data_IF_077754114004
#
_entry.id   IF_077754114004
#
_cell.length_a   1.000
_cell.length_b   1.000
_cell.length_c   1.000
_cell.angle_alpha   90.00
_cell.angle_beta   90.00
_cell.angle_gamma   90.00
#
_symmetry.space_group_name_H-M   'P 1'
#
loop_
_entity.id
_entity.type
_entity.pdbx_description
1 polymer ?
#
# COMPACT_ATOMS: atom_id res chain seq x y z
N UNK A 1 -9.90 -43.36 52.77
CA UNK A 1 -11.33 -43.74 53.16
C UNK A 1 -11.76 -43.52 51.96
N UNK A 2 -11.24 -44.20 50.89
CA UNK A 2 -12.52 -44.20 49.65
C UNK A 2 -13.26 -45.80 50.82
N UNK A 3 -14.37 -45.70 49.81
CA UNK A 3 -15.06 -46.32 48.39
C UNK A 3 -15.99 -45.74 47.91
N UNK A 4 -16.37 -45.88 46.27
CA UNK A 4 -17.35 -47.01 45.94
C UNK A 4 -17.18 -46.54 44.53
N UNK A 5 -16.95 -47.70 43.34
CA UNK A 5 -17.09 -47.49 42.39
C UNK A 5 -17.78 -48.67 42.04
N UNK A 6 -19.11 -48.15 41.26
CA UNK A 6 -19.50 -48.95 39.99
C UNK A 6 -20.52 -48.66 38.90
N UNK A 7 -20.11 -49.58 37.98
CA UNK A 7 -21.17 -50.02 36.75
C UNK A 7 -21.78 -48.61 35.79
N UNK A 8 -20.62 -48.85 34.20
CA UNK A 8 -20.86 -48.42 32.80
C UNK A 8 -22.43 -49.11 32.39
N UNK A 9 -23.02 -48.62 32.17
CA UNK A 9 -23.00 -49.73 30.78
C UNK A 9 -22.77 -48.83 29.05
N UNK A 10 -22.09 -49.75 27.93
CA UNK A 10 -21.75 -49.35 26.92
C UNK A 10 -23.22 -48.76 26.12
N UNK A 11 -22.52 -48.43 24.79
CA UNK A 11 -23.66 -48.49 23.61
C UNK A 11 -22.62 -48.21 22.49
N UNK A 12 -21.91 -49.05 21.90
CA UNK A 12 -21.20 -49.22 20.28
C UNK A 12 -21.96 -48.80 19.86
N UNK A 13 -22.02 -47.89 18.31
CA UNK A 13 -21.98 -48.11 16.61
C UNK A 13 -21.00 -47.27 16.11
N UNK A 14 -20.13 -47.70 15.81
CA UNK A 14 -19.57 -46.99 14.68
C UNK A 14 -19.71 -47.35 13.41
N UNK A 15 -18.92 -47.14 12.41
CA UNK A 15 -19.60 -46.55 10.59
C UNK A 15 -20.30 -46.74 9.92
N UNK A 16 -20.97 -46.08 8.98
CA UNK A 16 -21.13 -47.13 7.40
C UNK A 16 -20.53 -45.83 7.00
N UNK A 17 -19.51 -46.46 6.11
CA UNK A 17 -19.05 -45.97 4.59
C UNK A 17 -19.55 -46.65 3.43
N UNK A 18 -20.14 -46.48 2.78
CA UNK A 18 -20.02 -46.88 0.78
C UNK A 18 -20.05 -45.79 0.33
N UNK A 19 -18.88 -46.35 -0.37
CA UNK A 19 -18.44 -45.28 -1.97
C UNK A 19 -19.36 -46.35 -3.32
N UNK A 20 -19.74 -45.95 -3.90
CA UNK A 20 -19.98 -45.94 -5.42
C UNK A 20 -19.73 -44.95 -6.16
N UNK A 21 -19.10 -45.24 -7.22
CA UNK A 21 -18.39 -43.81 -7.94
C UNK A 21 -19.48 -44.83 -9.40
N UNK A 22 -19.32 -43.46 -10.62
CA UNK A 22 -19.70 -43.46 -11.83
C UNK A 22 -20.66 -42.36 -12.16
N UNK A 23 -20.85 -41.56 -12.97
CA UNK A 23 -20.52 -41.24 -14.18
C UNK A 23 -20.18 -39.59 -14.94
N UNK A 24 -19.32 -39.71 -15.60
CA UNK A 24 -19.13 -38.52 -16.71
C UNK A 24 -19.60 -38.74 -17.49
N UNK A 25 -20.81 -37.51 -18.09
CA UNK A 25 -21.57 -37.65 -19.21
C UNK A 25 -21.65 -36.43 -19.68
N UNK A 26 -20.62 -35.66 -20.33
CA UNK A 26 -20.72 -34.65 -21.62
C UNK A 26 -21.58 -34.94 -22.74
N UNK A 27 -22.67 -34.21 -23.13
CA UNK A 27 -23.15 -34.58 -24.73
C UNK A 27 -23.89 -33.61 -24.60
N UNK A 28 -23.67 -32.39 -24.93
CA UNK A 28 -24.99 -31.78 -26.34
C UNK A 28 -26.14 -30.86 -25.93
N UNK A 29 -25.79 -29.83 -26.40
CA UNK A 29 -26.92 -28.87 -27.36
C UNK A 29 -28.54 -29.39 -27.21
N UNK A 30 -29.19 -28.86 -26.86
CA UNK A 30 -30.81 -28.70 -27.01
C UNK A 30 -30.67 -27.42 -27.00
N UNK A 31 -30.47 -26.84 -28.82
CA UNK A 31 -31.36 -26.04 -29.83
C UNK A 31 -32.96 -26.07 -29.34
N UNK A 32 -33.41 -24.57 -28.78
CA UNK A 32 -34.80 -24.23 -28.42
C UNK A 32 -34.51 -22.42 -29.96
N UNK A 33 -34.92 -23.17 -31.14
CA UNK A 33 -34.98 -22.09 -31.91
C UNK A 33 -36.46 -22.08 -32.19
N UNK A 34 -36.85 -20.57 -32.35
CA UNK A 34 -38.17 -20.17 -32.92
C UNK A 34 -39.17 -19.55 -32.58
N UNK A 35 -39.16 -18.31 -32.99
CA UNK A 35 -39.77 -17.64 -34.04
C UNK A 35 -40.39 -15.95 -33.37
N UNK A 36 -39.34 -15.17 -34.60
CA UNK A 36 -39.75 -13.75 -34.92
C UNK A 36 -40.48 -12.85 -34.55
N UNK A 37 -40.56 -11.78 -34.86
CA UNK A 37 -40.57 -11.24 -36.04
C UNK A 37 -40.13 -9.98 -36.43
N UNK A 38 -38.79 -9.59 -36.90
CA UNK A 38 -38.70 -8.88 -38.05
C UNK A 38 -39.58 -7.31 -38.10
N UNK A 39 -38.32 -6.56 -38.43
CA UNK A 39 -38.76 -4.90 -38.86
C UNK A 39 -37.27 -4.51 -39.35
N UNK A 40 -36.68 -4.50 -39.95
CA UNK A 40 -35.24 -3.84 -40.49
C UNK A 40 -36.23 -3.21 -41.77
N UNK A 41 -36.32 -1.77 -42.09
CA UNK A 41 -36.65 -1.02 -42.91
C UNK A 41 -36.23 0.59 -42.62
N UNK A 42 -35.01 0.92 -42.26
CA UNK A 42 -34.49 2.46 -43.02
C UNK A 42 -33.22 2.79 -43.07
N UNK A 43 -33.11 2.43 -43.62
CA UNK A 43 -31.60 2.74 -44.32
C UNK A 43 -31.35 4.59 -44.79
N UNK A 44 -30.40 5.24 -44.54
CA UNK A 44 -30.20 6.08 -45.26
C UNK A 44 -29.84 7.71 -44.92
N UNK A 45 -28.93 8.36 -45.08
CA UNK A 45 -28.82 10.17 -44.95
C UNK A 45 -28.27 10.09 -44.24
N UNK A 46 -26.94 10.61 -43.99
CA UNK A 46 -26.17 11.27 -45.08
C UNK A 46 -24.83 11.55 -43.91
N UNK A 47 -23.89 11.12 -44.87
CA UNK A 47 -21.76 11.28 -44.96
C UNK A 47 -22.23 12.99 -45.57
N UNK A 48 -21.17 13.68 -45.00
CA UNK A 48 -20.99 14.89 -45.39
C UNK A 48 -20.30 15.78 -44.56
N UNK A 49 -18.71 16.09 -44.52
CA UNK A 49 -18.18 17.65 -44.21
C UNK A 49 -17.36 17.43 -43.25
N UNK A 50 -16.29 17.50 -43.66
CA UNK A 50 -14.66 17.96 -43.12
C UNK A 50 -13.72 17.44 -44.24
N UNK A 51 -13.79 18.27 -45.14
CA UNK A 51 -12.88 17.71 -45.75
C UNK A 51 -12.80 19.86 -46.60
N UNK A 52 -11.93 20.82 -45.96
CA UNK A 52 -11.61 21.73 -46.23
C UNK A 52 -10.73 22.80 -45.23
N UNK A 53 -9.51 22.63 -45.77
CA UNK A 53 -8.82 23.90 -45.50
C UNK A 53 -7.04 23.23 -45.64
N UNK A 54 -6.46 22.31 -46.43
CA UNK A 54 -5.46 22.55 -46.80
C UNK A 54 -4.51 23.73 -47.44
N UNK A 55 -5.11 25.06 -46.66
CA UNK A 55 -3.84 26.24 -47.39
C UNK A 55 -3.17 26.88 -46.26
N UNK A 56 -1.88 26.13 -45.68
CA UNK A 56 -1.17 26.94 -44.40
C UNK A 56 0.07 27.53 -45.65
N UNK A 57 0.54 28.72 -44.70
CA UNK A 57 1.82 29.50 -45.69
C UNK A 57 3.05 28.49 -46.35
N UNK A 58 3.42 28.49 -47.38
CA UNK A 58 4.98 27.85 -47.25
C UNK A 58 5.88 29.12 -46.77
N UNK A 59 5.63 28.70 -45.36
CA UNK A 59 6.72 29.71 -45.13
C UNK A 59 8.48 28.85 -45.02
N UNK A 60 9.23 29.45 -45.67
CA UNK A 60 10.56 28.71 -45.77
C UNK A 60 11.20 29.09 -44.19
N UNK A 61 11.80 27.72 -43.62
CA UNK A 61 12.31 26.92 -42.62
C UNK A 61 13.24 27.88 -42.46
N UNK A 62 13.61 28.88 -41.01
CA UNK A 62 15.51 29.05 -40.98
C UNK A 62 16.35 27.68 -41.14
N UNK A 63 17.34 27.42 -41.52
CA UNK A 63 18.19 26.31 -41.40
C UNK A 63 18.50 26.92 -40.06
N UNK A 64 18.70 25.64 -39.14
CA UNK A 64 19.48 25.60 -37.83
C UNK A 64 20.31 25.35 -37.93
N UNK A 65 20.96 26.44 -37.87
CA UNK A 65 22.33 26.59 -37.60
C UNK A 65 22.76 25.62 -35.87
N UNK A 66 23.18 24.54 -35.75
CA UNK A 66 23.85 23.84 -34.26
C UNK A 66 24.87 24.72 -34.35
N UNK A 67 24.41 25.44 -32.94
CA UNK A 67 25.40 25.75 -32.19
C UNK A 67 26.15 24.75 -31.04
N UNK A 68 27.30 24.41 -31.69
CA UNK A 68 27.94 23.71 -30.71
C UNK A 68 28.45 24.20 -29.57
N UNK A 69 27.61 24.14 -28.24
CA UNK A 69 28.24 24.46 -27.14
C UNK A 69 28.94 22.94 -26.23
N UNK A 70 30.55 23.33 -26.18
CA UNK A 70 30.97 22.81 -25.71
C UNK A 70 30.58 21.89 -24.86
N UNK A 71 31.04 20.62 -24.25
CA UNK A 71 30.25 19.78 -23.22
C UNK A 71 31.25 20.32 -22.08
N UNK A 72 30.58 21.03 -21.42
CA UNK A 72 31.27 21.52 -19.74
C UNK A 72 31.34 20.29 -19.37
N UNK A 73 32.64 19.64 -18.93
CA UNK A 73 32.39 18.35 -17.89
C UNK A 73 32.85 18.68 -16.69
N UNK A 74 31.85 18.40 -15.93
CA UNK A 74 31.56 18.52 -14.53
C UNK A 74 32.80 17.01 -13.38
N UNK A 75 33.31 16.63 -14.44
CA UNK A 75 34.79 15.05 -14.02
C UNK A 75 35.87 16.20 -13.69
N UNK A 76 36.34 17.48 -14.07
CA UNK A 76 37.68 18.24 -13.78
C UNK A 76 37.75 18.89 -12.51
N UNK A 77 36.57 18.68 -11.86
CA UNK A 77 36.75 19.49 -10.27
C UNK A 77 37.29 18.69 -9.22
N UNK A 78 37.33 17.57 -9.06
CA UNK A 78 37.38 16.69 -8.10
C UNK A 78 38.76 15.72 -7.85
N UNK A 79 39.48 15.98 -8.95
CA UNK A 79 40.25 14.82 -9.50
C UNK A 79 41.79 15.42 -8.23
N UNK A 80 41.38 17.01 -8.29
CA UNK A 80 42.61 17.75 -7.40
C UNK A 80 42.85 17.47 -5.34
N UNK A 81 41.26 17.00 -4.85
CA UNK A 81 41.02 17.06 -3.81
C UNK A 81 41.29 15.57 -3.30
N UNK A 82 41.78 14.38 -4.00
CA UNK A 82 41.66 13.25 -3.75
C UNK A 82 42.97 13.16 -2.88
N UNK A 83 44.31 13.56 -3.51
CA UNK A 83 45.58 12.89 -3.23
C UNK A 83 46.11 13.87 -2.18
N UNK A 84 45.70 13.35 -0.81
CA UNK A 84 46.16 13.96 0.20
C UNK A 84 46.54 12.79 1.67
N UNK A 85 45.84 11.13 1.73
CA UNK A 85 46.26 10.86 2.61
C UNK A 85 46.58 9.09 1.78
N UNK A 86 47.86 9.06 2.50
CA UNK A 86 48.76 8.14 2.03
C UNK A 86 49.73 7.74 3.18
N UNK A 87 50.05 6.25 4.17
CA UNK A 87 50.04 5.72 4.99
C UNK A 87 49.43 5.04 6.30
N UNK A 88 49.43 4.32 6.87
CA UNK A 88 50.20 3.29 6.49
C UNK A 88 49.84 1.48 7.09
N UNK A 89 50.59 0.79 6.57
CA UNK A 89 50.10 -0.40 7.45
C UNK A 89 48.97 -1.67 7.55
N UNK A 90 49.30 -2.82 7.21
CA UNK A 90 48.62 -4.30 6.84
C UNK A 90 48.45 -4.71 8.42
N UNK A 91 47.22 -5.48 8.16
CA UNK A 91 46.84 -6.09 9.37
C UNK A 91 45.62 -6.80 8.82
N UNK A 92 45.29 -8.58 8.78
CA UNK A 92 44.81 -8.92 8.35
C UNK A 92 43.98 -9.34 9.42
N UNK A 93 42.51 -8.84 9.67
CA UNK A 93 41.21 -8.99 10.21
C UNK A 93 40.53 -10.06 9.95
N UNK A 94 40.38 -11.25 10.30
CA UNK A 94 39.49 -12.53 10.22
C UNK A 94 38.29 -11.73 10.65
N UNK A 95 37.09 -12.06 9.55
CA UNK A 95 35.56 -11.67 10.33
C UNK A 95 35.36 -13.17 10.37
N UNK A 96 35.25 -12.97 12.34
CA UNK A 96 34.48 -13.56 12.66
C UNK A 96 33.11 -13.91 12.63
N UNK A 97 32.14 -14.94 12.59
CA UNK A 97 30.85 -15.15 12.59
C UNK A 97 30.07 -15.24 13.76
N UNK A 98 29.92 -13.72 13.51
CA UNK A 98 29.28 -12.82 15.27
C UNK A 98 27.97 -13.21 14.71
N UNK A 99 27.12 -14.09 15.40
CA UNK A 99 25.33 -14.02 15.82
C UNK A 99 24.73 -13.09 15.79
N UNK A 100 24.21 -12.26 15.11
CA UNK A 100 23.32 -11.07 14.89
C UNK A 100 22.20 -11.65 15.16
N UNK A 101 21.83 -11.97 16.39
CA UNK A 101 20.43 -12.84 16.87
C UNK A 101 19.25 -10.97 16.60
N UNK A 102 18.40 -11.28 15.28
CA UNK A 102 17.35 -10.80 14.95
C UNK A 102 15.99 -11.57 16.43
N UNK A 103 15.72 -10.42 16.94
CA UNK A 103 14.49 -11.56 17.61
C UNK A 103 13.09 -11.31 16.95
N UNK A 104 12.74 -11.97 16.01
CA UNK A 104 11.40 -12.24 15.84
C UNK A 104 10.28 -11.61 16.69
N UNK A 105 10.08 -10.21 16.76
CA UNK A 105 8.58 -9.70 16.90
C UNK A 105 7.30 -10.15 16.55
N UNK A 106 6.72 -11.50 17.07
CA UNK A 106 5.62 -12.00 16.37
C UNK A 106 4.55 -11.08 17.54
N UNK A 107 4.08 -10.18 17.35
CA UNK A 107 3.05 -9.82 17.58
C UNK A 107 1.24 -10.45 17.56
N UNK A 108 0.82 -11.27 18.20
CA UNK A 108 -0.85 -11.82 18.53
C UNK A 108 -1.67 -10.89 17.49
N UNK A 109 -2.47 -10.93 16.83
CA UNK A 109 -3.43 -10.90 15.71
C UNK A 109 -4.66 -10.36 16.70
N UNK A 110 -5.02 -9.18 16.44
CA UNK A 110 -6.39 -8.89 17.18
C UNK A 110 -7.28 -9.25 15.87
N UNK A 111 -8.57 -9.76 16.11
CA UNK A 111 -9.28 -9.43 15.59
C UNK A 111 -10.37 -8.57 15.53
N UNK A 112 -10.89 -7.91 14.07
CA UNK A 112 -11.60 -6.58 14.21
C UNK A 112 -12.75 -6.75 14.36
N UNK A 113 -13.30 -6.24 15.54
CA UNK A 113 -14.68 -6.50 15.39
C UNK A 113 -15.31 -4.26 15.72
N UNK A 114 -15.93 -4.04 15.36
CA UNK A 114 -16.05 -2.74 14.45
C UNK A 114 -17.16 -2.46 15.56
N UNK A 115 -16.59 -1.30 16.75
CA UNK A 115 -18.27 -0.44 17.34
C UNK A 115 -17.88 1.32 17.22
N UNK A 116 -18.70 1.57 16.29
CA UNK A 116 -18.17 3.22 16.59
C UNK A 116 -18.98 4.15 17.25
N UNK A 117 -17.93 4.50 18.95
CA UNK A 117 -18.54 5.22 19.68
C UNK A 117 -17.95 6.78 19.24
N UNK A 118 -18.88 7.28 18.82
CA UNK A 118 -18.80 8.88 18.09
C UNK A 118 -18.65 9.27 19.70
N UNK A 119 -17.22 9.83 20.21
CA UNK A 119 -16.67 10.86 21.25
C UNK A 119 -16.48 12.39 20.44
N UNK A 120 -17.45 12.84 20.99
CA UNK A 120 -16.95 14.65 20.13
C UNK A 120 -15.53 14.42 21.15
N UNK A 121 -15.29 16.03 20.57
CA UNK A 121 -13.82 16.46 21.10
C UNK A 121 -13.94 17.27 22.50
N UNK A 122 -13.85 16.32 23.35
CA UNK A 122 -13.34 17.32 24.79
C UNK A 122 -11.99 17.07 24.67
N UNK A 123 -10.71 17.98 24.76
CA UNK A 123 -9.80 18.34 24.80
C UNK A 123 -9.17 17.48 26.01
N UNK A 124 -7.78 16.93 25.92
CA UNK A 124 -7.46 16.02 26.94
C UNK A 124 -6.02 15.68 26.54
N UNK A 125 -5.29 16.54 26.15
CA UNK A 125 -4.14 16.14 25.69
C UNK A 125 -3.20 15.67 27.09
N UNK A 126 -3.39 14.31 27.25
CA UNK A 126 -2.48 13.46 28.13
C UNK A 126 -1.09 13.46 26.99
N UNK A 127 -0.42 14.19 27.47
CA UNK A 127 1.34 14.48 27.11
C UNK A 127 1.33 13.18 26.20
N UNK A 128 0.75 12.78 25.05
CA UNK A 128 1.70 11.72 24.19
C UNK A 128 2.85 12.22 23.67
N UNK A 129 4.14 11.73 23.91
CA UNK A 129 5.40 12.20 23.13
C UNK A 129 5.15 12.04 21.64
N UNK A 130 5.51 12.93 21.22
CA UNK A 130 5.67 13.66 19.75
C UNK A 130 7.03 13.36 19.04
N UNK A 131 7.22 12.80 18.34
CA UNK A 131 8.60 12.69 17.50
C UNK A 131 8.20 14.31 16.98
N UNK A 132 10.14 14.66 16.72
CA UNK A 132 10.35 15.85 15.70
C UNK A 132 9.96 15.86 14.93
N UNK A 133 9.71 17.12 14.26
CA UNK A 133 9.10 17.20 12.87
C UNK A 133 10.25 16.67 11.80
N UNK A 134 9.91 16.52 10.75
CA UNK A 134 10.62 16.46 9.41
C UNK A 134 10.11 16.72 8.27
N UNK A 135 10.87 17.88 7.77
CA UNK A 135 11.02 17.94 5.86
C UNK A 135 10.42 16.91 5.28
N UNK A 136 9.70 16.76 4.62
CA UNK A 136 9.44 15.87 3.38
C UNK A 136 9.97 16.16 2.12
N UNK A 137 11.30 15.45 1.65
CA UNK A 137 11.76 15.54 0.20
C UNK A 137 10.64 15.51 -0.74
N UNK A 138 10.53 16.58 -1.35
CA UNK A 138 9.62 17.02 -2.19
C UNK A 138 9.34 15.63 -3.60
N UNK A 139 8.35 15.13 -3.73
CA UNK A 139 8.09 13.73 -5.05
C UNK A 139 7.59 12.49 -3.85
N UNK A 140 8.37 13.05 -2.97
CA UNK A 140 8.23 11.71 -2.25
C UNK A 140 6.87 11.06 -1.15
N UNK A 141 6.09 9.50 -0.75
CA UNK A 141 5.20 9.91 -0.66
C UNK A 141 5.11 10.32 0.50
N UNK A 142 6.12 10.72 1.36
CA UNK A 142 5.84 11.91 2.57
C UNK A 142 5.19 13.33 2.36
N UNK A 143 5.95 13.65 1.41
CA UNK A 143 5.28 15.52 0.48
C UNK A 143 3.98 15.13 0.42
N UNK A 144 3.52 13.54 -0.49
CA UNK A 144 2.03 13.68 -0.91
C UNK A 144 1.06 13.57 0.55
N UNK A 145 1.33 12.73 1.77
CA UNK A 145 0.77 12.37 2.99
C UNK A 145 1.23 13.97 3.40
N UNK A 146 1.92 14.83 3.58
CA UNK A 146 1.64 16.29 4.08
C UNK A 146 0.95 17.48 3.42
N UNK A 147 0.96 17.34 2.04
CA UNK A 147 -0.19 18.05 1.76
C UNK A 147 -1.77 17.53 1.72
N UNK A 148 -1.66 16.64 2.00
CA UNK A 148 -3.33 15.59 2.16
C UNK A 148 -3.13 15.89 3.48
N UNK A 149 -2.45 15.74 4.69
CA UNK A 149 -2.60 15.90 5.72
C UNK A 149 -2.85 17.72 6.32
N UNK A 150 -2.03 18.27 5.99
CA UNK A 150 -2.39 19.78 5.84
C UNK A 150 -4.32 20.29 5.24
N UNK A 151 -4.96 19.31 4.14
CA UNK A 151 -5.84 19.14 3.83
C UNK A 151 -7.11 18.85 4.53
N UNK A 152 -6.61 18.05 5.71
CA UNK A 152 -7.24 17.96 6.79
C UNK A 152 -7.67 18.25 7.89
N UNK A 153 -6.62 19.92 8.00
CA UNK A 153 -6.31 20.88 9.08
C UNK A 153 -5.68 20.06 9.88
N UNK A 154 -5.03 19.04 10.04
CA UNK A 154 -3.87 18.98 10.82
C UNK A 154 -2.51 19.66 10.48
N UNK A 155 -1.82 19.71 11.73
CA UNK A 155 -0.57 20.79 11.59
C UNK A 155 1.04 19.87 11.60
N UNK A 156 1.87 20.29 11.90
CA UNK A 156 3.35 19.64 11.67
C UNK A 156 3.53 18.42 12.77
N UNK A 157 2.70 18.86 13.38
CA UNK A 157 3.01 17.81 15.10
C UNK A 157 2.06 16.76 14.51
N UNK A 158 1.07 16.48 14.11
CA UNK A 158 0.46 15.01 13.22
C UNK A 158 1.24 14.71 12.37
N UNK A 159 1.83 15.72 11.25
CA UNK A 159 2.97 15.22 10.65
C UNK A 159 3.82 14.18 11.07
N UNK A 160 4.70 14.84 12.20
CA UNK A 160 5.42 14.26 12.76
C UNK A 160 5.57 12.80 13.15
N UNK A 161 4.14 12.48 13.95
CA UNK A 161 3.47 11.27 14.40
C UNK A 161 3.24 10.75 13.75
N UNK A 162 2.83 10.74 11.95
CA UNK A 162 2.05 10.50 11.23
C UNK A 162 3.55 9.42 10.32
N UNK A 163 4.61 10.19 10.31
CA UNK A 163 6.05 9.64 9.81
C UNK A 163 6.53 8.79 10.87
N UNK A 164 6.64 8.74 11.80
CA UNK A 164 7.48 7.96 12.82
C UNK A 164 6.59 6.76 12.75
N UNK A 165 4.80 6.80 12.91
CA UNK A 165 3.71 5.70 12.53
C UNK A 165 3.95 5.10 11.50
N UNK A 166 3.97 5.46 10.03
CA UNK A 166 4.32 4.82 9.13
C UNK A 166 5.63 4.51 8.84
N UNK A 167 6.43 4.86 9.62
CA UNK A 167 8.48 4.54 9.27
C UNK A 167 8.30 3.32 10.04
N UNK A 168 7.77 2.79 11.05
CA UNK A 168 7.35 1.66 11.95
C UNK A 168 6.63 0.32 10.67
N UNK A 169 5.90 1.15 10.16
CA UNK A 169 4.85 0.53 9.59
C UNK A 169 6.01 -0.30 8.33
N UNK A 170 6.05 0.46 7.93
CA UNK A 170 6.23 0.21 6.12
C UNK A 170 7.79 0.54 5.94
N UNK A 171 8.33 1.77 6.75
CA UNK A 171 9.31 2.50 6.11
C UNK A 171 8.99 3.53 4.85
N UNK A 172 7.84 3.53 4.81
CA UNK A 172 7.05 4.40 3.64
C UNK A 172 6.94 3.83 2.19
N UNK A 173 7.25 2.64 2.17
CA UNK A 173 6.87 1.70 0.94
C UNK A 173 5.74 1.15 0.46
N UNK A 174 5.34 2.08 -0.82
CA UNK A 174 4.22 1.34 -1.33
C UNK A 174 4.14 -0.16 -1.63
N UNK A 175 4.99 -0.32 -1.91
CA UNK A 175 4.74 -2.29 -2.01
C UNK A 175 5.36 -3.14 -1.16
N UNK A 176 5.66 -2.48 0.07
CA UNK A 176 6.23 -3.20 1.67
C UNK A 176 4.64 -4.21 1.63
N UNK A 177 5.02 -5.33 1.45
CA UNK A 177 4.15 -6.89 1.82
C UNK A 177 4.96 -7.36 3.37
N UNK A 178 4.01 -7.72 4.02
CA UNK A 178 3.97 -8.90 4.82
C UNK A 178 3.58 -10.03 4.88
N UNK A 179 4.57 -11.47 4.56
CA UNK A 179 3.93 -12.23 4.39
C UNK A 179 3.24 -13.00 5.37
N UNK A 180 3.69 -13.19 6.63
CA UNK A 180 3.34 -13.64 7.83
C UNK A 180 1.53 -13.06 7.83
N UNK A 181 1.62 -11.56 8.34
CA UNK A 181 -0.25 -11.66 7.89
C UNK A 181 -0.65 -11.03 7.07
N UNK A 182 0.07 -10.48 5.99
CA UNK A 182 -0.68 -10.08 5.12
C UNK A 182 -1.06 -8.84 4.27
N UNK A 183 -0.58 -7.84 5.12
CA UNK A 183 -0.38 -7.07 5.03
C UNK A 183 0.43 -5.89 3.96
N UNK A 184 -0.39 -4.86 3.81
CA UNK A 184 0.13 -4.58 2.47
C UNK A 184 0.17 -2.44 2.56
N UNK A 185 0.97 -2.42 1.78
CA UNK A 185 1.34 -0.85 1.89
C UNK A 185 2.09 -0.11 2.76
N UNK A 186 2.35 1.58 2.52
CA UNK A 186 2.88 2.35 3.42
C UNK A 186 1.40 2.28 5.10
N UNK A 187 0.67 2.07 4.73
CA UNK A 187 -0.11 2.04 5.88
C UNK A 187 -0.05 0.75 6.91
N UNK A 188 0.17 -0.56 6.09
CA UNK A 188 0.18 -1.66 6.66
C UNK A 188 -1.48 -2.15 6.54
N UNK A 189 -2.34 -2.03 5.85
CA UNK A 189 -3.43 -2.56 5.43
C UNK A 189 -3.89 -4.27 5.41
N UNK A 190 -5.10 -4.29 6.18
CA UNK A 190 -4.97 -5.74 6.10
C UNK A 190 -6.87 -6.29 6.29
N UNK A 191 -6.79 -6.85 5.11
CA UNK A 191 -6.08 -6.86 3.82
C UNK A 191 -6.28 -5.49 3.26
N UNK A 192 -5.21 -5.84 2.72
CA UNK A 192 -4.31 -4.64 1.39
C UNK A 192 -5.54 -4.16 0.77
N UNK A 193 -6.27 -5.18 -0.03
CA UNK A 193 -7.70 -4.82 -1.31
C UNK A 193 -8.75 -3.99 0.03
N UNK A 194 -8.39 -3.66 0.95
CA UNK A 194 -9.39 -2.33 1.40
C UNK A 194 -9.26 -1.23 1.20
N UNK A 195 -7.94 -0.73 0.84
CA UNK A 195 -7.51 0.36 0.28
C UNK A 195 -8.44 0.57 -1.43
N UNK A 196 -9.19 -0.06 -1.94
CA UNK A 196 -9.52 0.06 -2.96
C UNK A 196 -11.18 0.67 -2.74
N UNK A 197 -11.46 1.11 -2.01
CA UNK A 197 -12.15 2.19 -1.61
C UNK A 197 -11.98 3.55 -2.02
N UNK A 198 -10.49 3.78 -1.77
CA UNK A 198 -10.28 4.80 -1.72
C UNK A 198 -9.40 5.20 -3.67
N UNK A 199 -9.42 4.16 -4.03
CA UNK A 199 -8.98 3.71 -5.47
C UNK A 199 -8.42 2.58 -5.95
N UNK A 200 -8.63 1.95 -7.17
CA UNK A 200 -8.48 0.90 -7.98
C UNK A 200 -7.16 0.64 -8.00
N UNK A 201 -6.61 1.67 -8.01
CA UNK A 201 -5.16 1.41 -8.22
C UNK A 201 -4.16 1.66 -6.72
N UNK A 202 -4.82 1.57 -6.12
CA UNK A 202 -3.86 1.34 -4.46
C UNK A 202 -3.14 0.38 -4.31
N UNK A 203 -2.89 -0.24 -5.27
CA UNK A 203 -1.22 -1.58 -5.29
C UNK A 203 -0.19 -1.21 -5.37
N UNK A 204 -0.30 0.29 -6.39
CA UNK A 204 1.03 0.98 -6.72
C UNK A 204 0.94 2.26 -6.67
N UNK A 205 -0.38 3.15 -6.46
CA UNK A 205 -0.37 4.25 -5.67
C UNK A 205 -0.33 5.07 -4.92
N UNK A 206 1.28 5.42 -4.13
CA UNK A 206 1.09 5.85 -3.11
C UNK A 206 -0.18 6.87 -2.26
N UNK A 207 -0.26 7.81 -3.50
CA UNK A 207 -1.42 8.55 -3.21
C UNK A 207 -3.09 8.32 -2.44
N UNK A 208 -3.24 7.36 -3.00
CA UNK A 208 -4.51 5.81 -2.89
C UNK A 208 -4.09 5.19 -1.20
N UNK A 209 -3.23 5.27 -0.92
CA UNK A 209 -2.78 4.28 -0.20
C UNK A 209 -2.54 5.26 1.22
N UNK A 210 -2.46 6.53 0.90
CA UNK A 210 -1.96 7.47 2.08
C UNK A 210 -3.48 8.06 2.42
N UNK A 211 -4.75 8.08 0.92
CA UNK A 211 -5.67 8.70 1.08
C UNK A 211 -6.44 8.15 2.03
N UNK A 212 -6.25 6.39 2.19
CA UNK A 212 -7.10 5.33 3.17
C UNK A 212 -6.88 5.44 4.18
N UNK A 213 -5.48 5.37 4.25
CA UNK A 213 -4.38 5.66 5.61
C UNK A 213 -4.83 7.06 6.40
N UNK A 214 -5.19 7.63 6.37
CA UNK A 214 -5.34 9.13 6.66
C UNK A 214 -6.67 8.82 7.72
N UNK A 215 -7.77 8.37 6.02
CA UNK A 215 -9.04 8.26 6.43
C UNK A 215 -9.52 7.18 7.92
N UNK A 216 -8.23 6.15 7.37
CA UNK A 216 -9.01 5.60 8.55
C UNK A 216 -7.80 5.64 10.38
N UNK A 217 -7.08 6.31 10.24
CA UNK A 217 -6.32 7.12 11.44
C UNK A 217 -7.55 8.17 11.91
N UNK A 218 -7.52 9.02 11.02
CA UNK A 218 -9.33 10.20 11.17
C UNK A 218 -10.80 9.38 12.07
N UNK A 219 -10.74 8.29 11.19
CA UNK A 219 -12.19 7.12 12.09
C UNK A 219 -12.15 6.46 13.06
N UNK A 220 -10.73 6.53 13.44
CA UNK A 220 -10.63 5.20 14.68
C UNK A 220 -9.71 5.94 15.66
N UNK A 221 -8.59 6.68 14.99
CA UNK A 221 -7.84 7.53 16.44
C UNK A 221 -8.15 9.36 16.71
N UNK A 222 -9.00 9.83 15.20
CA UNK A 222 -8.95 10.96 15.29
C UNK A 222 -8.09 12.22 14.69
N UNK A 223 -6.68 11.32 15.17
CA UNK A 223 -5.26 12.12 15.07
C UNK A 223 -4.49 11.41 14.69
N UNK A 224 -3.16 11.66 13.46
CA UNK A 224 -2.21 10.88 13.47
C UNK A 224 -1.40 10.79 15.16
N UNK A 225 -0.99 11.73 15.85
CA UNK A 225 -0.79 11.47 16.93
C UNK A 225 -1.88 10.65 18.11
N UNK A 226 -2.95 10.46 18.00
CA UNK A 226 -3.88 9.23 18.70
C UNK A 226 -3.56 8.11 18.47
N UNK A 227 -3.02 7.84 16.98
CA UNK A 227 -2.76 6.87 16.65
C UNK A 227 -1.21 6.25 16.86
N UNK A 228 -0.41 7.41 16.50
CA UNK A 228 1.29 7.20 17.49
C UNK A 228 1.26 6.92 18.75
N UNK A 229 0.04 7.12 19.63
CA UNK A 229 0.13 7.03 21.10
C UNK A 229 -0.28 5.86 21.05
N UNK A 230 -1.27 5.34 20.18
CA UNK A 230 -1.58 4.03 20.40
C UNK A 230 -0.71 3.15 20.05
N UNK A 231 -0.04 2.92 18.74
CA UNK A 231 1.12 2.45 18.43
C UNK A 231 2.04 1.33 19.47
N UNK A 232 2.35 2.76 20.45
CA UNK A 232 3.33 3.09 21.23
C UNK A 232 2.79 2.51 22.59
N UNK A 233 1.58 1.88 22.80
CA UNK A 233 1.49 1.40 24.06
C UNK A 233 0.96 -0.11 23.38
N UNK A 234 0.28 -0.26 22.61
CA UNK A 234 -0.07 -1.47 22.04
C UNK A 234 0.67 -2.27 21.15
N UNK A 235 1.87 -1.77 20.67
CA UNK A 235 2.38 -2.27 19.35
C UNK A 235 1.66 -2.06 17.99
N UNK A 236 0.38 -1.59 18.01
CA UNK A 236 -0.56 -1.40 16.64
C UNK A 236 -1.50 -0.29 16.64
N UNK A 237 -2.06 -0.09 15.38
CA UNK A 237 -2.85 0.48 15.08
C UNK A 237 -3.87 0.47 13.80
#
# INVERSE_FOLDING_TARGET
MTPDADLTPTVDRAPVARSASVERAAATNRRWRRRRRVSSFFAVFAVAGFAAAYIGPLASSPRAEAVTVPPVSLYAGTLADAQAYLAASAVPTTLDRGQAGYTVYVAPKPTPTPTPTASAPTGSSAAVWSPPFVSPDPGSAQAVAYGMLQSNGWGEDQFACLVALWNKESGWRVNAYNAGSGAYGIPQSLPGSKMASAGSDWETNPATQISWGLGYISGRYGTPCGAWGHSQSTGWY
#
